data_IF_874299373689
#
_entry.id   IF_874299373689
#
_cell.length_a   1.000
_cell.length_b   1.000
_cell.length_c   1.000
_cell.angle_alpha   90.00
_cell.angle_beta   90.00
_cell.angle_gamma   90.00
#
_symmetry.space_group_name_H-M   'P 1'
#
loop_
_entity.id
_entity.type
_entity.pdbx_description
1 polymer ?
#
# COMPACT_ATOMS: atom_id res chain seq x y z
N UNK A 1 18.48 -28.89 49.66
CA UNK A 1 17.76 -27.72 50.08
C UNK A 1 18.66 -26.07 49.89
N UNK A 2 19.17 -25.35 48.87
CA UNK A 2 17.81 -24.91 48.12
C UNK A 2 18.53 -24.27 46.93
N UNK A 3 17.65 -24.39 45.48
CA UNK A 3 18.29 -24.21 43.95
C UNK A 3 18.10 -22.99 43.80
N UNK A 4 19.05 -22.08 43.61
CA UNK A 4 19.43 -20.69 43.04
C UNK A 4 18.86 -20.78 41.86
N UNK A 5 17.99 -20.34 41.07
CA UNK A 5 17.75 -19.56 39.79
C UNK A 5 17.95 -18.73 39.97
N UNK A 6 18.70 -18.35 38.64
CA UNK A 6 19.56 -17.21 37.21
C UNK A 6 19.47 -16.94 36.55
N UNK A 7 18.33 -16.36 35.75
CA UNK A 7 18.04 -15.49 34.21
C UNK A 7 19.57 -16.44 33.62
N UNK A 8 18.54 -16.39 32.43
CA UNK A 8 19.38 -16.23 30.76
C UNK A 8 18.66 -14.79 30.63
N UNK A 9 19.69 -13.75 30.00
CA UNK A 9 19.31 -12.80 29.25
C UNK A 9 19.89 -13.16 28.02
N UNK A 10 18.79 -13.29 27.30
CA UNK A 10 18.32 -13.42 25.78
C UNK A 10 18.29 -12.03 24.87
N UNK A 11 20.04 -11.73 24.81
CA UNK A 11 20.15 -10.18 23.71
C UNK A 11 19.99 -10.81 22.18
N UNK A 12 18.76 -10.28 21.81
CA UNK A 12 18.25 -10.49 20.57
C UNK A 12 19.15 -9.65 19.50
N UNK A 13 19.97 -10.56 18.93
CA UNK A 13 20.73 -10.04 17.64
C UNK A 13 19.85 -8.88 16.76
N UNK A 14 19.52 -7.43 16.56
CA UNK A 14 19.21 -6.93 15.86
C UNK A 14 20.42 -7.73 14.28
N UNK A 15 20.20 -7.83 13.21
CA UNK A 15 20.71 -8.20 12.12
C UNK A 15 20.51 -6.50 11.10
N UNK A 16 22.07 -5.98 11.26
CA UNK A 16 22.24 -5.32 10.19
C UNK A 16 22.34 -5.96 8.73
N UNK A 17 21.00 -6.08 7.80
CA UNK A 17 21.29 -6.26 6.62
C UNK A 17 22.14 -5.66 5.76
N UNK A 18 23.50 -5.49 5.21
CA UNK A 18 23.85 -5.23 4.17
C UNK A 18 22.96 -5.96 2.62
N UNK A 19 22.23 -5.63 2.05
CA UNK A 19 21.71 -6.40 1.43
C UNK A 19 22.26 -6.08 -0.54
N UNK A 20 22.90 -6.89 -0.81
CA UNK A 20 23.49 -7.13 -2.12
C UNK A 20 22.14 -7.17 -3.13
N UNK A 21 21.69 -6.39 -3.70
CA UNK A 21 20.55 -5.97 -4.46
C UNK A 21 21.00 -6.53 -6.37
N UNK A 22 20.32 -7.68 -6.95
CA UNK A 22 20.01 -7.92 -8.16
C UNK A 22 18.76 -7.86 -8.45
N UNK A 23 17.83 -6.82 -8.48
CA UNK A 23 16.94 -6.83 -9.10
C UNK A 23 16.42 -5.49 -9.53
N UNK A 24 15.85 -5.96 -11.27
CA UNK A 24 15.85 -4.34 -11.68
C UNK A 24 14.84 -4.04 -11.04
N UNK A 25 15.41 -1.85 -10.85
CA UNK A 25 14.44 -1.05 -10.57
C UNK A 25 13.33 -1.20 -11.03
N UNK A 26 11.95 -1.11 -11.02
CA UNK A 26 10.98 -0.83 -11.42
C UNK A 26 10.83 0.54 -11.58
N UNK A 27 10.83 1.09 -12.90
CA UNK A 27 10.47 2.40 -13.57
C UNK A 27 9.44 3.36 -12.76
N UNK A 28 10.02 4.32 -11.89
CA UNK A 28 8.80 4.99 -11.30
C UNK A 28 7.97 5.67 -12.37
N UNK A 29 8.37 5.91 -13.60
CA UNK A 29 7.16 6.89 -14.13
C UNK A 29 7.62 6.23 -15.84
N UNK A 30 6.23 5.91 -16.99
CA UNK A 30 6.66 5.35 -17.94
C UNK A 30 7.85 6.36 -19.18
N UNK A 31 8.76 5.78 -19.46
CA UNK A 31 9.83 6.37 -19.80
C UNK A 31 9.30 6.74 -21.17
N UNK A 32 7.96 6.27 -22.14
CA UNK A 32 7.31 6.46 -23.38
C UNK A 32 6.33 7.35 -22.88
N UNK A 33 5.81 8.09 -23.75
CA UNK A 33 4.88 8.49 -23.38
C UNK A 33 3.51 7.25 -23.67
N UNK A 34 2.66 7.02 -22.95
CA UNK A 34 1.19 6.02 -23.74
C UNK A 34 0.73 6.06 -24.76
N UNK A 35 0.51 5.56 -25.85
CA UNK A 35 -0.55 5.18 -26.98
C UNK A 35 -1.93 5.88 -26.42
N UNK A 36 -2.66 6.29 -27.14
CA UNK A 36 -4.20 6.84 -26.99
C UNK A 36 -5.01 5.66 -26.55
N UNK A 37 -4.52 4.27 -26.76
CA UNK A 37 -5.25 3.17 -26.89
C UNK A 37 -4.73 2.08 -25.28
N UNK A 38 -3.24 2.50 -25.23
CA UNK A 38 -2.91 2.11 -23.64
C UNK A 38 -3.29 2.42 -22.32
N UNK A 39 -3.60 1.14 -21.80
CA UNK A 39 -4.33 1.09 -20.43
C UNK A 39 -3.34 2.01 -19.56
N UNK A 40 -3.10 3.14 -18.95
CA UNK A 40 -3.05 3.63 -17.44
C UNK A 40 -3.81 3.61 -16.49
N UNK A 41 -2.58 3.48 -15.60
CA UNK A 41 -2.98 3.32 -13.78
C UNK A 41 -2.42 4.51 -13.27
N UNK A 42 -3.20 5.25 -11.88
CA UNK A 42 -2.66 6.19 -11.30
C UNK A 42 -2.91 5.95 -9.88
N UNK A 43 -2.65 6.65 -8.51
CA UNK A 43 -3.33 6.88 -7.33
C UNK A 43 -2.91 6.13 -6.35
N UNK A 44 -3.01 5.07 -6.05
CA UNK A 44 -2.18 4.37 -4.75
C UNK A 44 -0.93 3.76 -4.69
N UNK A 45 -0.45 4.87 -3.84
CA UNK A 45 1.20 4.70 -3.68
C UNK A 45 1.33 3.50 -2.82
N UNK A 46 1.18 2.86 -2.23
CA UNK A 46 1.26 1.57 -1.69
C UNK A 46 1.30 0.44 -2.94
N UNK A 47 0.23 0.24 -3.81
CA UNK A 47 0.10 -0.63 -5.06
C UNK A 47 1.54 -0.12 -6.08
N UNK A 48 2.35 1.25 -5.99
CA UNK A 48 2.46 1.56 -7.03
C UNK A 48 4.04 0.91 -7.91
N UNK A 49 4.64 0.43 -7.08
CA UNK A 49 5.76 -0.47 -7.66
C UNK A 49 5.58 -1.81 -7.83
N UNK A 50 4.93 -2.31 -7.28
CA UNK A 50 3.96 -3.53 -8.01
C UNK A 50 3.07 -3.50 -8.96
N UNK A 51 2.70 -2.34 -8.95
CA UNK A 51 2.06 -2.14 -10.66
C UNK A 51 3.04 -2.00 -11.69
N UNK A 52 4.29 -0.83 -11.57
CA UNK A 52 5.32 -0.80 -12.72
C UNK A 52 5.84 -1.96 -13.16
N UNK A 53 6.08 -3.09 -11.69
CA UNK A 53 6.39 -3.94 -12.19
C UNK A 53 5.39 -5.07 -13.16
N UNK A 54 4.02 -5.15 -13.01
CA UNK A 54 3.25 -5.26 -13.35
C UNK A 54 3.20 -4.99 -15.23
N UNK A 55 3.34 -3.38 -15.32
CA UNK A 55 3.59 -2.69 -16.48
C UNK A 55 4.57 -3.12 -17.17
N UNK A 56 5.95 -3.60 -16.54
CA UNK A 56 6.97 -4.08 -17.18
C UNK A 56 6.82 -5.31 -17.70
N UNK A 57 6.37 -6.21 -16.99
CA UNK A 57 6.61 -8.00 -17.19
C UNK A 57 5.25 -8.10 -18.39
N UNK A 58 4.24 -7.07 -18.12
CA UNK A 58 2.95 -7.45 -19.29
C UNK A 58 3.36 -7.29 -20.94
N UNK A 59 4.25 -6.06 -20.73
CA UNK A 59 4.75 -5.37 -22.19
C UNK A 59 5.98 -6.06 -22.54
N UNK A 60 6.24 -6.72 -21.61
CA UNK A 60 7.54 -7.66 -22.35
C UNK A 60 7.29 -8.72 -22.86
N UNK A 61 5.87 -9.79 -21.86
CA UNK A 61 5.02 -10.68 -22.55
C UNK A 61 4.78 -10.63 -23.70
N UNK A 62 3.83 -9.27 -23.73
CA UNK A 62 3.24 -8.91 -24.89
C UNK A 62 4.16 -8.82 -26.26
N UNK A 63 5.71 -8.39 -26.34
CA UNK A 63 6.17 -8.41 -26.79
C UNK A 63 6.66 -10.04 -27.17
N UNK A 64 6.94 -10.43 -26.46
CA UNK A 64 7.78 -11.93 -26.77
C UNK A 64 6.59 -13.12 -27.19
N UNK A 65 5.69 -12.44 -27.10
CA UNK A 65 4.53 -13.47 -28.14
C UNK A 65 4.33 -12.81 -29.37
N UNK A 66 4.95 -11.54 -29.97
CA UNK A 66 4.83 -10.75 -30.90
C UNK A 66 3.65 -9.77 -30.98
N UNK A 67 2.86 -9.89 -30.14
CA UNK A 67 1.59 -9.59 -29.95
C UNK A 67 2.22 -7.58 -30.27
N UNK A 68 1.85 -7.21 -30.88
CA UNK A 68 1.73 -5.59 -31.57
C UNK A 68 0.15 -4.97 -31.78
N UNK A 69 -0.41 -5.18 -31.21
CA UNK A 69 -2.10 -5.13 -31.21
C UNK A 69 -2.95 -4.98 -30.27
N UNK A 70 -2.08 -5.67 -28.91
CA UNK A 70 -3.09 -5.57 -27.70
C UNK A 70 -2.60 -3.63 -26.94
N UNK A 71 -3.32 -3.14 -26.38
CA UNK A 71 -3.08 -2.46 -25.50
C UNK A 71 -1.89 -2.56 -24.56
N UNK A 72 -0.87 -1.91 -24.29
CA UNK A 72 0.10 -1.71 -23.40
C UNK A 72 -0.37 -1.21 -22.07
N UNK A 73 0.34 -1.95 -20.91
CA UNK A 73 -0.10 -1.32 -19.61
C UNK A 73 1.05 -0.48 -18.98
N UNK A 74 0.59 0.57 -18.36
CA UNK A 74 1.60 1.51 -17.92
C UNK A 74 0.54 2.36 -16.26
N UNK A 75 2.00 2.57 -15.90
CA UNK A 75 1.42 2.84 -14.65
C UNK A 75 2.42 3.99 -13.67
N UNK A 76 2.15 5.09 -13.68
CA UNK A 76 2.51 6.20 -12.80
C UNK A 76 2.44 6.36 -11.51
N UNK A 77 3.76 6.60 -10.97
CA UNK A 77 3.79 7.08 -9.51
C UNK A 77 3.31 8.08 -8.82
N UNK A 78 2.58 8.05 -8.05
CA UNK A 78 1.66 8.69 -6.56
C UNK A 78 2.67 10.08 -6.43
N UNK A 79 4.29 10.13 -6.76
CA UNK A 79 4.96 11.08 -6.03
C UNK A 79 5.90 11.05 -7.47
N UNK A 80 6.32 12.16 -8.04
CA UNK A 80 6.98 13.10 -8.62
C UNK A 80 6.87 14.40 -9.29
N UNK A 81 6.83 14.36 -10.51
CA UNK A 81 6.35 16.29 -11.46
C UNK A 81 4.78 16.18 -10.48
N UNK A 82 4.75 17.69 -10.32
CA UNK A 82 3.53 18.17 -9.88
C UNK A 82 2.42 18.06 -10.57
N UNK A 83 2.48 17.83 -12.38
CA UNK A 83 1.40 17.23 -13.03
C UNK A 83 2.01 16.01 -14.05
N UNK A 84 1.05 15.33 -14.56
CA UNK A 84 1.67 14.27 -15.77
C UNK A 84 0.75 14.30 -17.34
N UNK A 85 1.10 13.76 -18.30
CA UNK A 85 0.10 13.72 -19.30
C UNK A 85 -0.49 11.95 -19.08
N UNK A 86 -1.06 11.75 -18.79
CA UNK A 86 -1.47 10.09 -18.78
C UNK A 86 -0.74 9.43 -20.24
N UNK A 87 -1.48 9.86 -21.62
CA UNK A 87 -1.30 8.67 -22.42
C UNK A 87 -1.44 10.22 -23.62
N UNK A 88 -1.01 9.45 -25.06
CA UNK A 88 -1.08 10.61 -26.40
C UNK A 88 -2.54 11.12 -26.63
N UNK A 89 -2.51 12.46 -26.31
CA UNK A 89 -3.87 13.07 -26.67
C UNK A 89 -4.63 13.35 -25.57
N UNK A 90 -3.97 12.83 -24.29
CA UNK A 90 -4.53 13.36 -22.91
C UNK A 90 -4.31 14.78 -23.01
N UNK A 91 -5.00 15.57 -22.05
CA UNK A 91 -4.73 16.97 -21.11
C UNK A 91 -3.42 16.72 -20.20
N UNK A 92 -2.86 17.17 -20.00
CA UNK A 92 -1.94 17.34 -18.24
C UNK A 92 -3.00 17.91 -17.33
N UNK A 93 -2.56 17.11 -16.06
CA UNK A 93 -3.55 16.58 -14.99
C UNK A 93 -2.64 16.75 -13.81
N UNK A 94 -3.22 17.28 -12.59
CA UNK A 94 -2.45 17.09 -11.29
C UNK A 94 -1.91 15.45 -11.51
N UNK A 95 -1.09 15.87 -10.92
CA UNK A 95 -0.20 14.08 -10.35
C UNK A 95 -1.37 13.32 -8.88
N UNK A 96 -2.00 12.23 -9.33
CA UNK A 96 -3.33 11.71 -8.40
C UNK A 96 -1.60 10.88 -7.18
N UNK A 97 -2.34 11.30 -6.11
CA UNK A 97 -1.62 10.78 -4.63
C UNK A 97 -2.62 10.60 -4.17
N UNK A 98 -2.50 8.97 -4.08
CA UNK A 98 -2.87 8.46 -3.10
C UNK A 98 -4.78 7.39 -3.70
N UNK A 99 -4.64 6.67 -3.08
CA UNK A 99 -6.12 5.93 -3.92
C UNK A 99 -7.44 6.89 -3.65
N UNK A 100 -7.52 7.98 -3.04
CA UNK A 100 -8.68 8.45 -3.23
C UNK A 100 -8.48 9.64 -4.29
N UNK A 101 -7.31 10.09 -4.59
CA UNK A 101 -6.84 11.25 -5.19
C UNK A 101 -6.76 10.21 -6.76
N UNK A 102 -7.05 9.12 -7.16
CA UNK A 102 -6.85 8.17 -8.43
C UNK A 102 -7.91 7.73 -8.29
N UNK A 103 -8.98 7.45 -7.86
CA UNK A 103 -10.50 7.30 -7.86
C UNK A 103 -11.10 8.76 -8.37
N UNK A 104 -10.95 9.75 -7.86
CA UNK A 104 -11.49 10.97 -7.92
C UNK A 104 -11.00 11.57 -9.17
N UNK A 105 -10.23 11.09 -9.69
CA UNK A 105 -9.46 11.04 -11.22
C UNK A 105 -9.53 10.63 -12.08
N UNK A 106 -9.50 9.18 -11.80
CA UNK A 106 -10.49 8.46 -13.08
C UNK A 106 -12.09 9.07 -12.84
N UNK A 107 -12.92 9.30 -12.41
CA UNK A 107 -14.42 9.63 -11.97
C UNK A 107 -14.39 10.95 -13.06
N UNK A 108 -13.39 11.56 -13.09
CA UNK A 108 -13.62 13.44 -13.41
C UNK A 108 -13.26 13.40 -14.76
N UNK A 109 -11.97 12.35 -15.12
CA UNK A 109 -11.37 13.01 -16.22
C UNK A 109 -11.58 11.70 -17.82
N UNK A 110 -12.56 11.03 -17.55
CA UNK A 110 -13.11 9.99 -18.36
C UNK A 110 -11.74 9.04 -19.38
N UNK A 111 -11.65 8.64 -20.18
CA UNK A 111 -10.15 7.96 -21.04
C UNK A 111 -9.10 8.41 -20.92
N UNK A 112 -8.90 9.09 -20.37
CA UNK A 112 -7.70 9.93 -20.02
C UNK A 112 -6.42 8.80 -19.44
N UNK A 113 -7.48 8.75 -17.96
CA UNK A 113 -6.83 7.39 -17.18
C UNK A 113 -7.94 6.30 -16.99
N UNK A 114 -7.65 5.17 -17.36
CA UNK A 114 -8.55 4.11 -17.21
C UNK A 114 -8.42 3.07 -15.80
N UNK A 115 -7.21 3.34 -15.08
CA UNK A 115 -7.20 2.35 -13.49
C UNK A 115 -6.79 3.69 -12.39
N UNK A 116 -7.60 3.23 -11.85
CA UNK A 116 -7.25 4.04 -10.19
C UNK A 116 -6.44 2.64 -9.57
N UNK A 117 -5.42 2.64 -8.97
CA UNK A 117 -4.84 1.64 -7.94
C UNK A 117 -5.65 2.15 -6.83
N UNK A 118 -5.79 1.43 -5.85
CA UNK A 118 -6.41 1.52 -4.47
C UNK A 118 -5.71 0.38 -3.53
N UNK A 119 -5.25 1.12 -2.40
CA UNK A 119 -5.12 0.13 -0.95
C UNK A 119 -6.16 0.43 0.08
N UNK A 120 -7.36 0.80 -0.73
CA UNK A 120 -8.29 0.32 0.27
C UNK A 120 -9.57 -0.83 -0.79
N UNK A 121 -10.85 -0.79 0.57
CA UNK A 121 -12.11 -1.22 -0.75
C UNK A 121 -12.88 -0.06 -0.61
N UNK A 122 -13.98 0.04 -1.53
CA UNK A 122 -15.02 0.54 -1.76
C UNK A 122 -15.83 1.51 -0.41
N UNK A 123 -15.66 2.55 -0.60
CA UNK A 123 -16.51 3.42 0.40
C UNK A 123 -17.85 3.59 0.37
N UNK A 124 -18.43 3.34 1.77
CA UNK A 124 -20.79 3.58 1.59
C UNK A 124 -21.14 5.06 0.85
N UNK A 125 -22.12 5.33 0.44
CA UNK A 125 -22.75 6.47 0.53
C UNK A 125 -23.58 6.79 1.59
N UNK A 126 -23.42 8.58 1.93
CA UNK A 126 -23.57 9.19 1.21
C UNK A 126 -21.81 9.82 1.02
N UNK A 127 -21.27 10.34 0.06
CA UNK A 127 -19.89 10.49 -0.16
C UNK A 127 -18.47 9.82 -0.61
N UNK A 128 -19.39 8.42 -0.39
CA UNK A 128 -18.49 7.46 -1.11
C UNK A 128 -17.99 7.36 -2.13
N UNK A 129 -17.64 6.33 -2.61
CA UNK A 129 -17.09 5.58 -3.76
C UNK A 129 -18.62 5.35 -4.91
N UNK A 130 -18.51 5.83 -6.39
CA UNK A 130 -19.38 5.42 -7.06
C UNK A 130 -20.16 4.19 -7.23
N UNK A 131 -21.25 3.94 -7.59
CA UNK A 131 -21.52 2.53 -7.57
C UNK A 131 -21.16 2.12 -9.17
N UNK A 132 -21.29 2.80 -9.96
CA UNK A 132 -20.25 3.05 -10.85
C UNK A 132 -18.79 2.18 -11.02
N UNK A 133 -18.09 2.56 -9.73
CA UNK A 133 -16.59 1.65 -10.00
C UNK A 133 -16.90 0.82 -9.66
N UNK A 134 -16.04 -0.27 -10.52
CA UNK A 134 -15.63 -1.62 -10.11
C UNK A 134 -14.12 -1.61 -9.90
N UNK A 135 -14.13 -2.65 -8.19
CA UNK A 135 -12.89 -2.67 -7.76
C UNK A 135 -12.54 -3.98 -7.69
N UNK A 136 -11.15 -4.76 -8.79
CA UNK A 136 -10.78 -5.64 -9.29
C UNK A 136 -9.82 -5.85 -8.23
N UNK A 137 -9.92 -7.14 -7.90
CA UNK A 137 -8.75 -7.60 -6.28
C UNK A 137 -7.66 -8.40 -7.09
N UNK A 138 -6.51 -7.92 -6.37
CA UNK A 138 -5.32 -8.75 -6.92
C UNK A 138 -4.33 -9.34 -5.87
N UNK A 139 -4.45 -8.71 -4.73
CA UNK A 139 -3.34 -9.19 -4.06
C UNK A 139 -4.24 -8.90 -2.20
N UNK A 140 -3.42 -9.45 -1.40
CA UNK A 140 -3.50 -9.29 -0.20
C UNK A 140 -2.45 -8.67 0.89
N UNK A 141 -2.87 -7.55 1.42
CA UNK A 141 -2.03 -6.54 2.56
C UNK A 141 -2.21 -6.76 3.85
N UNK A 142 -1.80 -6.13 4.90
CA UNK A 142 -2.35 -5.69 5.84
C UNK A 142 -1.38 -4.29 6.31
N UNK A 143 -2.39 -3.47 6.92
CA UNK A 143 -1.96 -2.28 7.75
C UNK A 143 -1.42 -2.29 9.20
N UNK A 144 0.08 -2.04 9.35
CA UNK A 144 -0.09 -1.76 10.50
C UNK A 144 0.77 -0.37 11.38
N UNK A 145 1.44 -0.28 12.64
CA UNK A 145 1.87 0.97 12.58
C UNK A 145 3.39 0.44 12.60
N UNK A 146 4.36 1.92 12.31
CA UNK A 146 5.30 2.20 12.56
C UNK A 146 6.03 2.98 13.58
N UNK A 147 6.97 3.02 14.37
CA UNK A 147 7.90 3.79 14.86
C UNK A 147 9.25 3.87 14.82
N UNK A 148 10.45 4.66 15.20
CA UNK A 148 11.92 5.18 14.61
C UNK A 148 12.47 3.72 15.64
N UNK A 149 13.25 2.73 14.63
CA UNK A 149 14.20 2.26 15.48
C UNK A 149 14.95 2.60 16.90
N UNK A 150 15.03 2.06 17.71
CA UNK A 150 15.79 2.55 18.48
C UNK A 150 14.60 3.76 19.51
N UNK A 151 13.57 4.29 18.86
CA UNK A 151 12.86 5.18 19.61
C UNK A 151 11.93 4.56 20.86
N UNK A 152 11.21 5.52 21.32
CA UNK A 152 10.28 5.58 22.33
C UNK A 152 9.49 4.34 22.74
N UNK A 153 8.51 4.07 21.41
CA UNK A 153 7.45 2.84 21.03
C UNK A 153 8.02 1.78 21.15
N UNK A 154 7.13 1.17 22.06
CA UNK A 154 7.12 0.27 22.24
C UNK A 154 6.96 -0.99 21.08
N UNK A 155 7.17 -2.16 21.03
CA UNK A 155 7.55 -3.64 20.10
C UNK A 155 5.44 -3.89 20.08
N UNK A 156 4.51 -3.44 20.32
CA UNK A 156 3.02 -3.57 20.83
C UNK A 156 2.63 -3.02 21.30
N UNK A 157 1.44 -2.27 20.37
CA UNK A 157 0.84 -1.74 21.32
C UNK A 157 -0.95 -2.63 20.87
N UNK A 158 -2.12 -2.25 21.96
CA UNK A 158 -3.24 -2.50 21.58
C UNK A 158 -3.68 -1.78 20.34
N UNK A 159 -5.27 -2.21 19.89
CA UNK A 159 -5.66 -1.62 19.02
C UNK A 159 -6.42 -0.11 19.92
N UNK A 160 -6.87 -0.40 21.16
CA UNK A 160 -7.77 1.04 21.69
C UNK A 160 -6.44 1.77 22.12
N UNK A 161 -5.08 1.33 22.49
CA UNK A 161 -4.16 2.23 22.64
C UNK A 161 -4.01 2.93 21.63
N UNK A 162 -3.65 2.30 20.28
CA UNK A 162 -3.37 3.04 18.99
C UNK A 162 -4.75 4.06 18.84
N UNK A 163 -5.98 3.23 19.10
CA UNK A 163 -7.11 4.40 18.76
C UNK A 163 -6.90 5.84 19.86
N UNK A 164 -6.66 5.54 21.23
CA UNK A 164 -6.26 6.83 22.35
C UNK A 164 -5.28 7.52 22.36
N UNK A 165 -4.37 7.42 21.51
CA UNK A 165 -3.08 7.74 20.41
C UNK A 165 -3.61 8.99 19.58
N UNK A 166 -4.58 8.40 18.35
CA UNK A 166 -4.78 9.21 17.76
C UNK A 166 -6.10 10.15 17.86
N UNK A 167 -6.79 10.02 19.53
CA UNK A 167 -7.72 10.53 19.73
C UNK A 167 -7.26 11.90 20.65
N UNK A 168 -5.64 11.63 20.70
CA UNK A 168 -5.17 12.09 21.81
C UNK A 168 -5.55 12.09 23.21
N UNK A 169 -5.85 11.37 23.40
CA UNK A 169 -6.09 10.78 25.15
C UNK A 169 -5.15 10.09 25.33
N UNK A 170 -4.29 9.44 24.78
CA UNK A 170 -3.06 9.05 25.37
C UNK A 170 -1.83 9.73 24.39
N UNK A 171 -1.09 10.57 25.47
CA UNK A 171 -0.19 11.69 24.92
C UNK A 171 1.30 11.62 24.97
N UNK A 172 1.34 10.91 26.36
CA UNK A 172 3.08 10.33 26.72
C UNK A 172 3.05 8.82 27.11
N UNK A 173 4.40 8.59 26.58
CA UNK A 173 4.84 7.41 26.23
C UNK A 173 4.90 6.72 27.45
N UNK A 174 5.41 7.57 28.56
CA UNK A 174 5.80 6.91 29.76
C UNK A 174 4.98 6.04 30.62
N UNK A 175 3.15 6.46 30.00
CA UNK A 175 2.16 5.72 30.36
C UNK A 175 1.85 4.41 29.58
N UNK A 176 2.48 4.46 28.76
CA UNK A 176 2.54 3.03 27.96
C UNK A 176 3.86 2.19 28.26
N UNK A 177 4.38 3.11 28.69
CA UNK A 177 5.99 2.07 29.16
C UNK A 177 7.16 2.78 29.84
N UNK A 178 6.73 2.54 31.01
CA UNK A 178 7.17 3.00 32.25
C UNK A 178 8.76 3.58 32.46
N UNK A 179 9.12 2.51 31.31
CA UNK A 179 11.02 2.64 31.29
C UNK A 179 11.07 4.20 30.62
N UNK A 180 10.11 4.59 29.74
CA UNK A 180 10.56 5.95 28.82
C UNK A 180 10.32 6.99 30.18
N UNK A 181 11.17 8.53 30.39
CA UNK A 181 11.35 9.13 30.97
C UNK A 181 9.70 9.81 31.15
N UNK A 182 9.30 10.14 32.06
CA UNK A 182 7.63 10.89 32.06
C UNK A 182 8.23 12.31 31.17
N UNK A 183 6.90 12.42 30.48
CA UNK A 183 6.78 14.12 29.65
C UNK A 183 6.89 13.89 28.17
N UNK A 184 7.63 12.60 28.13
CA UNK A 184 7.71 11.93 26.26
C UNK A 184 7.01 12.18 25.76
N UNK A 185 5.96 12.98 25.06
CA UNK A 185 5.10 13.35 24.06
C UNK A 185 5.32 12.27 22.94
N UNK A 186 4.16 11.65 22.60
CA UNK A 186 3.74 10.99 21.48
C UNK A 186 3.59 11.84 20.58
N UNK A 187 4.31 11.27 19.05
CA UNK A 187 3.68 12.34 18.10
C UNK A 187 3.12 11.43 16.78
N UNK A 188 1.64 11.46 17.03
CA UNK A 188 1.23 10.77 15.82
C UNK A 188 1.23 11.71 14.57
N UNK A 189 1.40 10.99 13.57
CA UNK A 189 1.38 10.77 12.12
C UNK A 189 0.32 10.73 11.33
N UNK A 190 -0.12 10.97 10.77
CA UNK A 190 -1.00 10.34 9.35
C UNK A 190 -1.06 10.72 7.91
N UNK A 191 -0.69 9.54 6.99
CA UNK A 191 -0.32 9.88 5.50
C UNK A 191 -1.36 11.05 5.24
N UNK A 192 -1.63 12.02 3.78
CA UNK A 192 -2.46 12.90 3.56
C UNK A 192 -3.65 12.40 3.34
N UNK A 193 -4.78 13.19 3.25
CA UNK A 193 -6.10 12.74 3.54
C UNK A 193 -6.84 12.04 2.40
N UNK A 194 -6.24 11.66 1.52
CA UNK A 194 -6.65 10.75 0.02
C UNK A 194 -5.66 9.60 0.43
N UNK A 195 -4.77 8.96 1.25
CA UNK A 195 -4.39 7.61 1.38
C UNK A 195 -5.14 6.88 1.74
N UNK A 196 -5.37 5.81 0.61
CA UNK A 196 -6.23 4.61 1.08
C UNK A 196 -5.31 3.43 2.27
N UNK A 197 -4.29 3.86 2.33
CA UNK A 197 -3.85 3.36 3.91
C UNK A 197 -4.22 4.39 5.25
N UNK A 198 -4.45 5.59 5.00
CA UNK A 198 -4.88 6.57 6.60
C UNK A 198 -6.15 5.80 6.28
N UNK A 199 -7.08 5.83 5.23
CA UNK A 199 -8.26 5.35 5.34
C UNK A 199 -8.56 3.76 6.21
N UNK A 200 -7.56 3.23 5.79
CA UNK A 200 -8.06 2.00 6.15
C UNK A 200 -7.61 1.71 7.51
N UNK A 201 -6.09 1.93 8.31
CA UNK A 201 -5.96 2.10 9.08
C UNK A 201 -6.65 2.89 10.08
N UNK A 202 -7.11 3.53 10.01
CA UNK A 202 -8.51 5.03 10.88
C UNK A 202 -9.57 3.62 10.97
N UNK A 203 -10.25 2.88 10.44
CA UNK A 203 -11.01 2.14 10.54
C UNK A 203 -10.80 1.15 10.82
N UNK A 204 -9.95 0.47 11.07
CA UNK A 204 -8.91 -0.67 11.52
C UNK A 204 -9.20 -0.45 13.39
N UNK A 205 -8.42 0.80 13.73
CA UNK A 205 -8.05 1.18 14.98
C UNK A 205 -9.99 2.07 15.84
N UNK A 206 -11.14 1.70 14.99
CA UNK A 206 -12.11 1.99 15.38
C UNK A 206 -12.45 3.55 14.89
N UNK A 207 -12.09 3.90 13.98
CA UNK A 207 -12.69 5.30 13.69
C UNK A 207 -12.79 6.52 14.85
N UNK A 208 -10.87 7.05 15.32
CA UNK A 208 -11.21 7.77 16.18
C UNK A 208 -11.93 9.24 15.91
N UNK A 209 -12.19 9.87 16.67
CA UNK A 209 -12.18 11.30 16.63
C UNK A 209 -11.01 11.72 16.40
N UNK A 210 -9.96 12.20 15.48
CA UNK A 210 -8.61 12.62 15.36
C UNK A 210 -8.76 14.15 16.27
N UNK A 211 -7.72 13.79 17.15
CA UNK A 211 -7.46 15.02 18.32
C UNK A 211 -6.16 16.02 17.88
N UNK A 212 -6.18 17.39 18.44
CA UNK A 212 -5.25 18.22 17.96
C UNK A 212 -3.82 17.67 17.61
N UNK A 213 -3.42 16.86 19.04
CA UNK A 213 -2.13 16.58 18.15
C UNK A 213 -1.78 15.55 17.02
N UNK A 214 -2.50 14.97 16.42
CA UNK A 214 -2.48 14.54 15.11
C UNK A 214 -1.55 15.29 14.36
N UNK A 215 -0.62 15.05 13.77
CA UNK A 215 -0.10 15.62 12.11
C UNK A 215 -0.34 15.03 11.08
N UNK A 216 -0.74 15.33 10.22
CA UNK A 216 -1.06 15.01 8.74
C UNK A 216 0.16 15.75 7.37
N UNK A 217 1.17 14.70 6.55
CA UNK A 217 1.65 15.78 5.68
C UNK A 217 2.68 14.33 5.36
N UNK A 218 3.27 13.57 5.78
CA UNK A 218 4.18 12.43 5.38
C UNK A 218 3.81 11.19 4.36
N UNK A 219 4.60 11.40 3.30
CA UNK A 219 3.83 10.19 2.33
C UNK A 219 3.63 8.73 2.82
N UNK A 220 2.38 8.49 2.23
CA UNK A 220 2.23 6.74 3.08
C UNK A 220 3.51 6.00 2.53
N UNK A 221 3.75 5.01 3.05
CA UNK A 221 4.72 4.03 3.38
C UNK A 221 5.95 4.83 2.93
N UNK A 222 6.14 5.81 3.41
CA UNK A 222 7.56 6.61 3.46
C UNK A 222 8.28 6.60 5.16
N UNK A 223 9.12 6.60 5.26
CA UNK A 223 9.51 6.50 6.14
C UNK A 223 11.09 7.26 6.27
N UNK A 224 11.41 8.39 5.51
CA UNK A 224 12.64 9.24 5.19
C UNK A 224 11.93 10.30 5.69
N UNK A 225 11.21 10.90 5.81
CA UNK A 225 10.46 12.16 6.14
C UNK A 225 11.23 12.77 7.43
N UNK A 226 11.56 14.00 6.94
CA UNK A 226 12.35 14.12 8.53
C UNK A 226 11.77 14.41 9.93
N UNK A 227 10.28 14.45 9.80
CA UNK A 227 9.73 14.25 11.12
C UNK A 227 9.90 13.07 11.91
N UNK A 228 10.25 11.74 11.14
CA UNK A 228 10.59 10.33 11.39
C UNK A 228 12.04 10.28 12.27
N UNK A 229 12.74 11.37 12.29
CA UNK A 229 14.20 11.67 12.78
C UNK A 229 13.37 11.79 14.65
N UNK A 230 12.69 12.25 14.94
CA UNK A 230 11.48 12.07 15.91
C UNK A 230 11.29 10.83 16.76
N UNK A 231 12.12 10.26 17.77
CA UNK A 231 12.25 9.05 18.23
C UNK A 231 10.77 8.77 19.15
N UNK A 232 9.76 10.08 19.05
CA UNK A 232 8.54 9.69 19.67
C UNK A 232 7.57 9.36 18.55
N UNK A 233 7.84 9.39 17.21
CA UNK A 233 6.53 9.21 16.27
C UNK A 233 5.86 7.72 16.26
N UNK A 234 5.14 7.83 15.50
CA UNK A 234 3.58 6.64 15.38
C UNK A 234 3.36 7.10 13.94
N UNK A 235 3.17 6.03 13.41
CA UNK A 235 2.74 6.61 12.13
C UNK A 235 2.14 4.94 11.45
N UNK A 236 1.10 5.47 10.63
CA UNK A 236 0.27 3.75 9.51
C UNK A 236 1.42 3.73 8.79
N UNK A 237 1.80 2.02 8.29
CA UNK A 237 2.34 1.66 7.01
C UNK A 237 1.81 0.33 6.40
N UNK A 238 2.29 0.33 5.75
CA UNK A 238 1.59 -0.97 4.66
C UNK A 238 2.55 -1.95 4.62
N UNK A 239 1.91 -2.97 5.70
CA UNK A 239 2.94 -4.06 6.05
C UNK A 239 3.99 -4.89 4.48
N UNK A 240 2.95 -5.18 3.82
CA UNK A 240 3.17 -5.53 2.18
C UNK A 240 4.41 -5.01 1.67
N UNK A 241 4.44 -3.30 1.60
CA UNK A 241 5.06 -2.40 1.21
C UNK A 241 6.47 -2.04 1.93
N UNK A 242 6.66 -2.12 3.34
CA UNK A 242 7.48 -2.05 4.03
C UNK A 242 8.30 -3.44 3.97
N UNK A 243 7.69 -4.62 3.77
CA UNK A 243 8.70 -5.94 3.19
C UNK A 243 9.18 -5.61 1.93
N UNK A 244 8.52 -4.99 1.09
CA UNK A 244 9.58 -4.95 -0.28
C UNK A 244 10.59 -3.99 -0.21
N UNK A 245 10.09 -2.80 0.68
CA UNK A 245 11.40 -1.61 0.56
C UNK A 245 12.68 -2.35 1.50
N UNK A 246 12.10 -3.16 2.61
CA UNK A 246 13.16 -3.49 3.40
C UNK A 246 13.85 -5.05 3.33
N UNK A 247 13.00 -5.35 2.64
CA UNK A 247 13.58 -7.42 2.85
C UNK A 247 14.17 -7.89 1.15
N UNK A 248 13.19 -7.21 0.38
CA UNK A 248 13.09 -7.24 -0.94
C UNK A 248 13.80 -6.76 -2.09
N UNK A 249 14.70 -5.60 -1.40
CA UNK A 249 15.38 -4.66 -2.00
C UNK A 249 14.22 -3.52 -3.49
N UNK A 250 13.00 -3.29 -2.79
CA UNK A 250 12.34 -2.34 -3.72
C UNK A 250 11.95 -0.84 -2.99
N UNK A 251 13.53 -0.63 -2.53
CA UNK A 251 13.26 1.03 -2.12
C UNK A 251 13.48 1.80 -2.79
N UNK A 252 13.06 2.78 -3.29
CA UNK A 252 13.33 3.74 -4.50
C UNK A 252 13.18 5.32 -4.12
N UNK A 253 14.61 6.10 -3.79
CA UNK A 253 14.22 7.49 -3.63
C UNK A 253 13.38 7.74 -2.28
N UNK A 254 12.56 8.22 -2.31
CA UNK A 254 11.63 8.94 -0.89
C UNK A 254 10.70 7.56 -0.94
N UNK A 255 10.64 6.73 -1.65
CA UNK A 255 9.87 5.21 -1.23
C UNK A 255 10.47 4.67 -0.41
N UNK A 256 11.14 4.36 0.61
CA UNK A 256 11.90 3.76 1.57
C UNK A 256 11.12 3.97 3.06
N UNK A 257 11.66 2.73 3.77
CA UNK A 257 11.37 2.51 5.48
C UNK A 257 11.90 3.61 6.25
N UNK A 258 13.17 4.47 5.74
CA UNK A 258 14.28 4.96 6.52
C UNK A 258 14.27 4.44 7.91
N UNK A 259 14.15 4.90 9.26
CA UNK A 259 14.86 4.70 10.40
C UNK A 259 12.89 3.99 10.35
N UNK A 260 12.29 3.84 10.20
CA UNK A 260 10.72 3.57 10.32
C UNK A 260 11.15 2.00 10.33
N UNK A 261 10.03 1.08 11.99
CA UNK A 261 10.39 -0.37 11.79
C UNK A 261 9.00 -0.56 12.40
N UNK A 262 8.48 -1.55 11.37
CA UNK A 262 7.13 -1.88 11.85
C UNK A 262 6.85 -2.79 12.65
N UNK A 263 5.32 -2.16 13.52
CA UNK A 263 5.09 -3.27 14.98
C UNK A 263 3.74 -4.06 15.11
N UNK A 264 3.87 -4.98 16.46
CA UNK A 264 2.70 -5.61 16.43
C UNK A 264 1.80 -5.04 16.39
N UNK A 265 0.18 -5.43 16.65
CA UNK A 265 -1.09 -5.12 17.07
C UNK A 265 -1.95 -5.91 17.87
N UNK A 266 -1.99 -5.77 19.40
CA UNK A 266 -3.01 -7.06 20.20
C UNK A 266 -2.51 -8.06 20.55
N UNK A 267 -0.49 -7.81 20.17
CA UNK A 267 0.39 -9.39 20.04
C UNK A 267 0.59 -9.98 19.19
N UNK A 268 -0.02 -9.38 18.39
CA UNK A 268 0.37 -10.22 16.41
C UNK A 268 0.96 -9.97 15.69
N UNK A 269 2.15 -10.52 15.21
CA UNK A 269 3.21 -9.89 14.82
C UNK A 269 2.59 -9.55 13.21
N UNK A 270 2.75 -8.40 12.31
CA UNK A 270 2.80 -8.25 10.95
C UNK A 270 3.40 -9.44 10.23
N UNK A 271 4.87 -9.58 10.85
CA UNK A 271 5.79 -10.14 10.01
C UNK A 271 6.01 -11.54 10.44
N UNK A 272 6.15 -12.88 9.36
CA UNK A 272 6.63 -13.99 9.56
C UNK A 272 8.12 -13.72 10.25
N UNK A 273 8.95 -15.01 10.69
CA UNK A 273 10.10 -15.26 11.18
C UNK A 273 11.00 -15.14 10.19
N UNK A 274 10.52 -15.49 8.81
CA UNK A 274 11.26 -15.11 7.65
C UNK A 274 11.19 -13.88 6.63
N UNK A 275 10.55 -12.87 7.34
CA UNK A 275 10.26 -11.23 7.28
C UNK A 275 9.48 -11.60 5.98
N UNK A 276 8.22 -12.19 6.00
CA UNK A 276 7.07 -12.10 5.09
C UNK A 276 5.84 -11.78 6.29
N UNK A 277 4.66 -11.56 5.08
CA UNK A 277 3.21 -10.69 5.61
C UNK A 277 2.88 -12.11 6.25
N UNK A 278 2.34 -11.76 7.81
CA UNK A 278 2.03 -13.15 8.16
C UNK A 278 0.85 -13.13 8.21
N UNK A 279 0.44 -14.52 7.70
CA UNK A 279 -0.98 -14.45 7.39
C UNK A 279 -2.12 -14.80 9.09
N UNK A 280 -1.68 -15.04 9.86
CA UNK A 280 -2.35 -14.67 10.71
C UNK A 280 -2.88 -12.89 11.09
N UNK A 281 -1.76 -12.32 10.66
CA UNK A 281 -2.05 -10.58 10.98
C UNK A 281 -2.39 -10.30 9.87
N UNK A 282 -2.76 -10.38 8.26
CA UNK A 282 -3.94 -10.42 7.33
C UNK A 282 -5.18 -11.01 7.56
N UNK A 283 -5.11 -11.95 8.82
CA UNK A 283 -6.79 -12.48 8.94
C UNK A 283 -7.44 -11.53 10.31
N UNK A 284 -6.44 -11.09 10.83
CA UNK A 284 -7.23 -9.88 11.79
C UNK A 284 -7.97 -8.98 10.97
N UNK A 285 -8.64 -7.69 12.12
CA UNK A 285 -9.30 -6.03 11.25
C UNK A 285 -8.25 -5.38 10.80
N UNK A 286 -6.98 -5.80 10.75
CA UNK A 286 -5.68 -5.10 9.89
C UNK A 286 -5.59 -5.68 8.53
N UNK A 287 -6.20 -7.03 8.12
CA UNK A 287 -5.86 -7.40 7.10
C UNK A 287 -6.51 -7.00 5.79
N UNK A 288 -6.46 -6.44 4.24
CA UNK A 288 -6.80 -5.43 3.03
C UNK A 288 -6.77 -6.24 2.00
N UNK A 289 -7.81 -6.24 1.82
CA UNK A 289 -7.03 -6.47 -0.30
C UNK A 289 -6.81 -5.19 -0.85
N UNK A 290 -6.53 -5.09 -1.92
CA UNK A 290 -5.84 -4.21 -2.57
C UNK A 290 -5.98 -4.49 -4.16
N UNK A 291 -7.08 -3.09 -4.81
CA UNK A 291 -8.12 -3.55 -6.03
C UNK A 291 -6.69 -2.65 -7.01
N UNK A 292 -7.49 -2.66 -8.34
CA UNK A 292 -7.19 -2.24 -9.40
C UNK A 292 -8.84 -1.81 -9.73
N UNK A 293 -8.98 -0.27 -9.60
CA UNK A 293 -10.55 0.26 -9.47
C UNK A 293 -10.65 0.72 -11.49
N UNK A 294 -11.76 0.50 -11.61
CA UNK A 294 -12.48 0.97 -13.13
C UNK A 294 -13.81 0.82 -13.69
N UNK A 295 -14.04 1.66 -14.25
CA UNK A 295 -15.28 2.24 -14.75
C UNK A 295 -16.48 1.15 -15.00
N UNK A 296 -17.55 0.95 -14.43
CA UNK A 296 -18.14 -0.37 -14.93
C UNK A 296 -18.32 -0.24 -16.01
N UNK A 297 -18.60 0.93 -16.89
CA UNK A 297 -19.07 0.71 -18.73
C UNK A 297 -17.81 0.35 -19.24
N UNK A 298 -16.52 0.71 -19.08
CA UNK A 298 -15.36 0.11 -19.46
C UNK A 298 -15.23 -0.99 -19.14
N UNK A 299 -15.15 -1.70 -18.18
CA UNK A 299 -15.25 -3.10 -17.85
C UNK A 299 -15.94 -4.35 -18.17
N UNK A 300 -17.09 -4.10 -18.58
CA UNK A 300 -18.22 -4.80 -19.44
C UNK A 300 -18.33 -4.11 -21.09
N UNK A 301 -17.32 -2.94 -21.82
CA UNK A 301 -17.68 -3.30 -22.74
C UNK A 301 -16.96 -4.46 -23.59
N UNK A 302 -17.56 -4.54 -24.93
CA UNK A 302 -17.21 -5.27 -25.38
C UNK A 302 -16.00 -5.20 -26.54
N UNK A 303 -15.71 -4.36 -26.42
CA UNK A 303 -14.73 -3.03 -27.19
C UNK A 303 -13.27 -3.40 -26.95
N UNK A 304 -12.54 -3.46 -28.13
CA UNK A 304 -10.78 -3.81 -27.46
C UNK A 304 -10.61 -3.11 -26.18
N UNK A 305 -10.76 -2.15 -25.79
CA UNK A 305 -10.61 -1.20 -24.29
C UNK A 305 -11.36 -2.15 -23.20
N UNK A 306 -12.51 -2.63 -22.93
CA UNK A 306 -12.83 -3.29 -22.27
C UNK A 306 -12.56 -4.94 -21.88
N UNK A 307 -12.24 -5.33 -23.28
CA UNK A 307 -11.34 -6.92 -23.40
C UNK A 307 -10.07 -6.79 -22.77
N UNK A 308 -8.77 -5.38 -22.96
CA UNK A 308 -7.70 -5.32 -22.60
C UNK A 308 -7.87 -5.14 -21.11
N UNK A 309 -8.55 -4.23 -20.52
CA UNK A 309 -9.03 -4.33 -19.21
C UNK A 309 -8.91 -5.63 -18.56
N UNK A 310 -10.22 -6.44 -18.85
CA UNK A 310 -10.28 -8.09 -18.67
C UNK A 310 -8.95 -8.78 -18.71
N UNK A 311 -8.17 -8.88 -20.11
CA UNK A 311 -7.50 -9.89 -20.02
C UNK A 311 -6.15 -9.39 -18.90
N UNK A 312 -5.80 -7.96 -18.90
CA UNK A 312 -4.94 -7.42 -17.54
C UNK A 312 -4.93 -7.71 -16.36
N UNK A 313 -6.46 -7.77 -15.74
CA UNK A 313 -7.19 -7.34 -14.11
C UNK A 313 -7.94 -8.66 -13.88
N UNK A 314 -8.25 -9.29 -14.93
CA UNK A 314 -9.63 -10.23 -14.56
C UNK A 314 -9.12 -11.29 -13.82
N UNK A 315 -9.96 -12.26 -13.71
CA UNK A 315 -9.71 -13.37 -12.91
C UNK A 315 -8.88 -14.59 -14.00
N UNK A 316 -8.37 -15.21 -13.41
CA UNK A 316 -7.27 -16.27 -14.55
C UNK A 316 -8.10 -17.18 -15.63
N UNK A 317 -9.37 -17.37 -14.77
CA UNK A 317 -10.41 -18.21 -15.76
C UNK A 317 -10.88 -17.66 -16.85
N UNK A 318 -10.30 -16.19 -16.56
CA UNK A 318 -10.78 -15.34 -18.00
C UNK A 318 -9.62 -14.80 -18.95
N UNK A 319 -8.07 -15.49 -18.65
CA UNK A 319 -7.56 -15.26 -19.10
C UNK A 319 -6.96 -13.52 -18.26
N UNK A 320 -7.29 -13.11 -17.31
CA UNK A 320 -6.30 -11.82 -16.57
C UNK A 320 -5.17 -12.78 -16.54
N UNK A 321 -4.11 -11.42 -17.02
CA UNK A 321 -2.40 -11.93 -17.11
C UNK A 321 -2.08 -11.56 -15.56
N UNK A 322 -2.42 -10.64 -14.61
CA UNK A 322 -1.95 -10.54 -13.59
C UNK A 322 -2.04 -11.77 -12.61
N UNK A 323 -3.38 -12.30 -12.50
CA UNK A 323 -4.01 -13.64 -11.49
C UNK A 323 -2.96 -14.65 -12.82
N UNK A 324 -2.66 -15.15 -13.45
CA UNK A 324 -1.94 -15.85 -13.89
C UNK A 324 -0.48 -16.07 -14.09
N UNK A 325 -0.05 -14.40 -14.13
CA UNK A 325 1.56 -14.55 -14.01
C UNK A 325 2.29 -13.84 -12.76
N UNK A 326 1.36 -12.58 -12.32
CA UNK A 326 2.20 -11.86 -11.33
C UNK A 326 2.10 -12.23 -9.62
N UNK A 327 2.01 -14.36 -9.38
CA UNK A 327 2.23 -14.48 -8.18
C UNK A 327 3.74 -14.38 -7.74
N UNK A 328 4.86 -14.02 -8.97
CA UNK A 328 5.70 -14.34 -7.81
C UNK A 328 6.14 -12.49 -7.76
N UNK A 329 5.72 -11.61 -8.54
CA UNK A 329 5.83 -9.93 -8.26
C UNK A 329 4.68 -9.77 -6.79
N UNK A 330 3.68 -10.10 -7.04
CA UNK A 330 3.14 -10.01 -5.62
C UNK A 330 3.92 -10.32 -4.16
N UNK A 331 4.35 -11.68 -4.48
CA UNK A 331 5.79 -12.11 -3.41
C UNK A 331 6.85 -11.15 -3.29
N UNK A 332 7.36 -10.76 -4.12
CA UNK A 332 8.60 -10.13 -4.02
C UNK A 332 8.28 -8.56 -3.72
N UNK A 333 7.15 -8.09 -3.91
CA UNK A 333 6.59 -6.92 -3.20
C UNK A 333 6.30 -6.61 -2.36
N UNK A 334 5.83 -7.88 -1.25
CA UNK A 334 5.79 -8.42 0.18
C UNK A 334 4.29 -8.64 0.13
N UNK A 335 3.72 -8.54 -0.76
CA UNK A 335 2.04 -8.96 -0.91
C UNK A 335 1.60 -10.36 -0.45
N UNK A 336 0.96 -10.71 0.21
CA UNK A 336 0.27 -12.01 -0.53
C UNK A 336 -0.67 -12.42 -1.32
N UNK A 337 -0.69 -13.20 -2.22
CA UNK A 337 -1.27 -13.84 -3.22
C UNK A 337 -2.63 -14.19 -2.75
N UNK A 338 -3.64 -13.66 -3.43
CA UNK A 338 -4.83 -14.35 -3.38
C UNK A 338 -5.20 -15.47 -3.56
N UNK A 339 -6.10 -16.36 -2.93
CA UNK A 339 -6.32 -17.41 -3.72
C UNK A 339 -6.84 -17.29 -5.40
N UNK A 340 -7.02 -18.37 -6.13
CA UNK A 340 -6.96 -18.61 -7.34
C UNK A 340 -8.48 -17.78 -7.73
N UNK A 341 -9.69 -18.20 -7.41
CA UNK A 341 -10.63 -17.60 -7.10
C UNK A 341 -11.24 -16.26 -7.27
N UNK A 342 -10.19 -15.88 -6.39
CA UNK A 342 -10.79 -14.26 -5.09
C UNK A 342 -9.79 -13.29 -6.49
N UNK A 343 -8.32 -13.72 -6.82
CA UNK A 343 -7.42 -12.12 -7.65
C UNK A 343 -8.79 -12.25 -9.23
N UNK A 344 -8.62 -10.88 -9.56
CA UNK A 344 -9.61 -10.14 -10.51
C UNK A 344 -11.08 -10.62 -10.18
N UNK A 345 -11.50 -10.97 -9.33
CA UNK A 345 -12.93 -10.73 -8.81
C UNK A 345 -12.98 -9.03 -8.26
N UNK A 346 -14.43 -9.12 -8.85
CA UNK A 346 -15.18 -7.58 -8.48
C UNK A 346 -15.81 -7.84 -7.06
N UNK A 347 -15.71 -6.12 -6.55
CA UNK A 347 -16.67 -5.39 -6.12
C UNK A 347 -17.21 -4.41 -6.11
N UNK A 348 -18.41 -3.80 -5.71
CA UNK A 348 -18.91 -2.54 -5.92
C UNK A 348 -19.77 -1.62 -4.86
N UNK A 349 -19.73 -0.62 -4.65
CA UNK A 349 -20.68 -0.27 -3.89
C UNK A 349 -21.84 -0.33 -3.55
N UNK A 350 -22.48 -0.94 -2.53
CA UNK A 350 -23.66 -1.32 -2.62
C UNK A 350 -24.84 -0.16 -2.30
N UNK A 351 -25.49 0.01 -3.37
CA UNK A 351 -26.51 1.67 -3.25
C UNK A 351 -26.82 1.72 -1.43
#
# INVERSE_FOLDING_TARGET
MRKTAAKLLAVAAIATSVATVASGTALADPTVTPAAQDIVSVGSDTTQAVSNQFSTDYNAYLTSIGDTTSPRYYSWDATGSATITPKSGATSIPRPNGSGAGISTLNAIGSQVDVARSSRGPKPNPGGDPTTDVFVAFAKDAVSWSAPSGGYAPANLTTAQLKAIYECTTTDWHTLVPAVPAGTTIKPYLPQANSGTRSFFLSAIGNPALGGCVVTGPQENEGTDPVFTNAASVFPYSVAHYIGQVFNGHSSGSDAAGTLTIRSVDGVSPLTATNTLSPAFAATAYGRVVYNVVRQAEWTATDAHGAALRNIFGPASTNGWICKNGTNDIKSYGFLPLPGAACGSTIQNNS
#
